data_IF_915375583850
#
_entry.id   IF_915375583850
#
_cell.length_a   1.000
_cell.length_b   1.000
_cell.length_c   1.000
_cell.angle_alpha   90.00
_cell.angle_beta   90.00
_cell.angle_gamma   90.00
#
_symmetry.space_group_name_H-M   'P 1'
#
loop_
_entity.id
_entity.type
_entity.pdbx_description
1 polymer ?
#
# COMPACT_ATOMS: atom_id res chain seq x y z
N UNK A 1 -1.09 -3.73 -18.25
CA UNK A 1 -2.71 -3.71 -18.42
C UNK A 1 -2.64 -3.10 -16.72
N UNK A 2 -4.16 -1.80 -16.81
CA UNK A 2 -4.59 -1.48 -15.64
C UNK A 2 -5.87 -2.29 -15.27
N UNK A 3 -5.78 -2.80 -13.93
CA UNK A 3 -7.35 -3.26 -13.63
C UNK A 3 -8.10 -2.67 -12.66
N UNK A 4 -9.17 -2.69 -12.11
CA UNK A 4 -10.00 -1.99 -11.38
C UNK A 4 -11.68 -2.95 -10.88
N UNK A 5 -12.06 -2.49 -10.14
CA UNK A 5 -13.19 -3.00 -9.53
C UNK A 5 -13.81 -2.13 -9.08
N UNK A 6 -15.34 -1.92 -9.87
CA UNK A 6 -16.28 -1.01 -9.27
C UNK A 6 -17.33 -1.40 -8.74
N UNK A 7 -18.18 -0.48 -7.97
CA UNK A 7 -19.05 -1.00 -6.93
C UNK A 7 -20.39 -1.15 -8.07
N UNK A 8 -20.35 -2.69 -7.83
CA UNK A 8 -22.67 -2.91 -8.57
C UNK A 8 -23.32 -3.49 -8.32
N UNK A 9 -23.13 -3.19 -6.51
CA UNK A 9 -24.03 -4.05 -5.29
C UNK A 9 -23.58 -5.37 -5.16
N UNK A 10 -22.82 -6.14 -5.26
CA UNK A 10 -22.27 -7.37 -5.05
C UNK A 10 -20.88 -7.15 -3.94
N UNK A 11 -20.73 -8.11 -3.51
CA UNK A 11 -19.49 -8.27 -2.08
C UNK A 11 -18.02 -8.25 -3.08
N UNK A 12 -18.00 -8.40 -4.22
CA UNK A 12 -16.76 -8.43 -5.10
C UNK A 12 -16.58 -7.49 -6.23
N UNK A 13 -17.49 -6.89 -6.37
CA UNK A 13 -18.00 -5.74 -7.35
C UNK A 13 -17.80 -6.24 -8.36
N UNK A 14 -17.86 -5.63 -9.48
CA UNK A 14 -17.60 -5.91 -10.93
C UNK A 14 -16.61 -5.15 -11.63
N UNK A 15 -15.39 -6.05 -12.23
CA UNK A 15 -13.91 -5.63 -12.69
C UNK A 15 -13.76 -5.17 -13.84
N UNK A 16 -13.64 -3.87 -14.42
CA UNK A 16 -12.51 -2.95 -14.98
C UNK A 16 -11.41 -2.82 -15.43
N UNK A 17 -11.59 -3.00 -17.07
CA UNK A 17 -10.02 -2.27 -17.86
C UNK A 17 -9.95 -1.15 -17.76
N UNK A 18 -8.87 -0.94 -17.44
CA UNK A 18 -8.59 0.48 -17.02
C UNK A 18 -7.44 1.41 -18.44
N UNK A 19 -7.50 2.59 -18.75
CA UNK A 19 -6.40 3.34 -19.92
C UNK A 19 -5.65 3.33 -18.98
N UNK A 20 -4.42 3.37 -19.52
CA UNK A 20 -2.94 3.87 -19.29
C UNK A 20 -3.06 5.61 -18.16
N UNK A 21 -3.50 6.31 -19.06
CA UNK A 21 -3.77 7.52 -18.81
C UNK A 21 -5.10 7.82 -17.31
N UNK A 22 -5.60 6.44 -17.21
CA UNK A 22 -6.96 6.69 -15.94
C UNK A 22 -8.29 7.54 -16.87
N UNK A 23 -8.07 7.36 -17.85
CA UNK A 23 -8.97 8.52 -18.28
C UNK A 23 -11.07 7.60 -18.95
N UNK A 24 -10.26 6.46 -19.43
CA UNK A 24 -11.33 5.60 -19.88
C UNK A 24 -11.36 4.12 -19.15
N UNK A 25 -12.36 3.59 -18.83
CA UNK A 25 -12.34 1.85 -18.51
C UNK A 25 -13.33 1.42 -18.93
N UNK A 26 -13.45 0.06 -19.21
CA UNK A 26 -14.59 -1.19 -19.80
C UNK A 26 -14.40 -2.29 -19.02
N UNK A 27 -15.89 -2.40 -19.08
CA UNK A 27 -16.28 -3.60 -18.50
C UNK A 27 -15.82 -5.01 -18.64
N UNK A 28 -15.10 -5.69 -18.37
CA UNK A 28 -14.71 -6.63 -18.39
C UNK A 28 -15.57 -8.07 -18.83
N UNK A 29 -16.83 -7.83 -19.41
CA UNK A 29 -18.15 -8.51 -19.58
C UNK A 29 -17.35 -9.26 -20.63
N UNK A 30 -17.72 -10.80 -20.65
CA UNK A 30 -17.75 -11.95 -21.58
C UNK A 30 -16.64 -12.35 -21.22
N UNK A 31 -15.44 -11.46 -20.31
CA UNK A 31 -13.95 -12.52 -19.93
C UNK A 31 -13.95 -12.66 -18.70
N UNK A 32 -13.90 -11.86 -17.42
CA UNK A 32 -14.40 -12.05 -16.29
C UNK A 32 -15.36 -11.68 -15.71
N UNK A 33 -15.66 -11.51 -14.46
CA UNK A 33 -16.49 -10.77 -13.98
C UNK A 33 -16.00 -10.09 -12.22
N UNK A 34 -14.85 -10.92 -11.82
CA UNK A 34 -14.51 -10.15 -10.28
C UNK A 34 -12.62 -10.85 -10.67
N UNK A 35 -12.28 -9.50 -10.38
CA UNK A 35 -10.23 -9.73 -10.42
C UNK A 35 -10.14 -10.90 -9.69
N UNK A 36 -10.88 -11.51 -8.46
CA UNK A 36 -10.43 -13.10 -7.68
C UNK A 36 -10.45 -14.08 -9.10
N UNK A 37 -11.25 -13.87 -9.58
CA UNK A 37 -11.60 -15.15 -10.83
C UNK A 37 -10.51 -15.45 -11.59
N UNK A 38 -10.22 -14.21 -12.13
CA UNK A 38 -8.79 -13.96 -13.23
C UNK A 38 -7.96 -13.99 -12.25
N UNK A 39 -7.53 -13.92 -10.87
CA UNK A 39 -6.00 -14.82 -10.32
C UNK A 39 -6.08 -15.76 -10.07
N UNK A 40 -7.47 -16.54 -10.00
CA UNK A 40 -7.46 -18.25 -9.76
C UNK A 40 -6.95 -18.64 -11.01
N UNK A 41 -7.28 -18.25 -12.47
CA UNK A 41 -6.88 -18.42 -13.99
C UNK A 41 -6.10 -17.63 -14.89
N UNK A 42 -5.20 -16.73 -13.85
CA UNK A 42 -4.07 -15.74 -14.34
C UNK A 42 -3.61 -16.27 -15.96
N UNK A 43 -3.69 -17.42 -16.57
CA UNK A 43 -2.82 -17.93 -17.58
C UNK A 43 -3.71 -17.93 -18.39
N UNK A 44 -4.81 -18.24 -18.13
CA UNK A 44 -6.27 -18.38 -19.43
C UNK A 44 -6.62 -16.68 -19.39
N UNK A 45 -7.16 -15.76 -18.51
CA UNK A 45 -8.13 -14.74 -18.44
C UNK A 45 -7.11 -13.67 -18.63
N UNK A 46 -6.08 -13.56 -18.22
CA UNK A 46 -5.17 -12.23 -18.28
C UNK A 46 -4.50 -11.91 -19.97
N UNK A 47 -4.23 -12.85 -20.61
CA UNK A 47 -3.78 -12.31 -22.26
C UNK A 47 -5.67 -11.72 -22.69
N UNK A 48 -6.66 -12.37 -22.72
CA UNK A 48 -7.49 -11.66 -22.82
C UNK A 48 -8.01 -10.14 -22.19
N UNK A 49 -7.58 -10.04 -21.08
CA UNK A 49 -7.66 -9.01 -20.57
C UNK A 49 -6.95 -7.61 -20.96
N UNK A 50 -5.45 -8.52 -21.76
CA UNK A 50 -4.44 -7.53 -21.89
C UNK A 50 -4.75 -7.51 -23.48
N UNK A 51 -5.42 -7.80 -24.16
CA UNK A 51 -6.06 -7.40 -25.38
C UNK A 51 -6.89 -6.43 -25.60
N UNK A 52 -8.08 -6.20 -24.33
CA UNK A 52 -9.19 -5.04 -24.39
C UNK A 52 -8.48 -3.94 -23.64
N UNK A 53 -7.23 -3.83 -22.64
CA UNK A 53 -6.46 -3.11 -22.45
C UNK A 53 -5.45 -2.33 -23.47
N UNK A 54 -5.12 -3.39 -24.69
CA UNK A 54 -4.75 -2.44 -25.71
C UNK A 54 -5.85 -1.96 -26.77
N UNK A 55 -6.95 -2.60 -26.83
CA UNK A 55 -7.83 -1.72 -27.74
C UNK A 55 -8.25 -0.49 -27.12
N UNK A 56 -8.58 -0.51 -25.28
CA UNK A 56 -8.92 1.07 -25.03
C UNK A 56 -7.92 1.60 -25.27
N UNK A 57 -6.22 1.39 -24.93
CA UNK A 57 -5.70 2.41 -25.30
C UNK A 57 -5.56 3.10 -26.74
N UNK A 58 -6.21 2.17 -27.53
CA UNK A 58 -5.76 2.15 -29.10
C UNK A 58 -6.99 3.20 -29.38
N UNK A 59 -8.03 3.24 -28.47
CA UNK A 59 -9.29 4.18 -28.86
C UNK A 59 -10.35 3.67 -29.79
N UNK A 60 -10.30 1.82 -29.82
CA UNK A 60 -10.59 1.20 -30.52
C UNK A 60 -12.00 -0.08 -29.80
N UNK A 61 -11.94 0.33 -28.22
CA UNK A 61 -12.22 -0.62 -27.73
C UNK A 61 -14.18 0.51 -28.11
N UNK A 62 -15.05 -0.87 -28.63
CA UNK A 62 -16.30 -0.70 -27.91
C UNK A 62 -16.83 -0.40 -26.60
N UNK A 63 -18.29 0.62 -26.41
CA UNK A 63 -18.57 0.95 -25.19
C UNK A 63 -17.85 1.03 -23.98
N UNK A 64 -16.06 1.80 -24.09
CA UNK A 64 -15.63 2.34 -23.23
C UNK A 64 -16.41 3.42 -22.53
N UNK A 65 -16.29 3.66 -21.60
CA UNK A 65 -16.85 4.75 -20.83
C UNK A 65 -15.70 5.76 -19.65
N UNK A 66 -16.18 7.07 -19.39
CA UNK A 66 -14.84 7.69 -19.06
C UNK A 66 -14.54 6.96 -17.26
N UNK A 67 -13.28 6.34 -16.70
CA UNK A 67 -12.95 6.33 -15.73
C UNK A 67 -13.37 7.22 -14.57
N UNK A 68 -13.86 6.89 -13.53
CA UNK A 68 -14.43 7.66 -12.26
C UNK A 68 -13.84 6.77 -11.24
N UNK A 69 -12.76 7.24 -10.21
CA UNK A 69 -12.17 6.48 -9.13
C UNK A 69 -13.10 6.30 -7.93
N UNK A 70 -13.99 7.45 -8.19
CA UNK A 70 -15.20 7.17 -6.88
C UNK A 70 -16.27 6.12 -6.91
N UNK A 71 -16.25 5.64 -7.92
CA UNK A 71 -17.47 4.36 -8.20
C UNK A 71 -16.43 2.77 -8.29
N UNK A 72 -14.67 3.08 -7.41
CA UNK A 72 -13.96 1.88 -7.41
C UNK A 72 -14.23 1.30 -5.98
N UNK A 73 -14.20 0.15 -5.56
CA UNK A 73 -13.65 -0.24 -4.54
C UNK A 73 -12.15 -0.71 -4.41
N UNK A 74 -11.80 -1.73 -3.80
CA UNK A 74 -10.38 -1.61 -3.83
C UNK A 74 -10.37 -2.65 -4.42
N UNK A 75 -9.07 -3.00 -5.69
CA UNK A 75 -8.96 -4.11 -6.63
C UNK A 75 -9.63 -5.08 -6.31
N UNK A 76 -9.35 -5.67 -4.89
CA UNK A 76 -9.67 -7.12 -4.42
C UNK A 76 -10.52 -6.42 -3.09
N UNK A 77 -12.17 -6.10 -3.72
CA UNK A 77 -12.45 -5.97 -1.73
C UNK A 77 -12.51 -6.23 -1.13
N UNK A 78 -12.52 -7.61 -1.12
CA UNK A 78 -12.11 -8.78 -0.09
C UNK A 78 -11.03 -9.89 -0.67
N UNK A 79 -9.95 -10.42 0.31
CA UNK A 79 -9.09 -11.46 -0.22
C UNK A 79 -9.09 -12.15 1.24
N UNK A 80 -8.32 -13.22 -0.06
CA UNK A 80 -8.38 -14.50 1.15
C UNK A 80 -7.61 -14.10 2.17
N UNK A 81 -6.36 -13.13 1.94
CA UNK A 81 -5.20 -12.88 2.95
C UNK A 81 -4.59 -11.38 2.32
N UNK A 82 -4.40 -11.04 3.59
CA UNK A 82 -3.89 -9.54 3.53
C UNK A 82 -2.50 -10.11 4.47
N UNK A 83 -1.16 -9.57 5.01
CA UNK A 83 -0.16 -9.94 5.18
C UNK A 83 1.32 -9.26 5.05
N UNK A 84 0.83 -7.78 5.99
CA UNK A 84 2.16 -6.91 5.83
C UNK A 84 3.30 -7.01 6.58
N UNK A 85 3.94 -6.46 5.52
CA UNK A 85 5.79 -6.09 6.11
C UNK A 85 6.26 -5.37 7.05
N UNK A 86 7.49 -5.49 7.26
CA UNK A 86 8.02 -4.00 7.61
C UNK A 86 9.44 -3.94 6.67
N UNK A 87 9.14 -3.79 5.63
CA UNK A 87 10.54 -4.12 4.84
C UNK A 87 11.25 -2.73 5.00
N UNK A 88 11.44 -1.55 5.30
CA UNK A 88 11.73 -0.17 5.26
C UNK A 88 12.65 -0.08 7.05
N UNK A 89 13.65 -0.52 7.22
CA UNK A 89 14.36 -1.16 8.19
C UNK A 89 14.27 0.67 9.18
N UNK A 90 14.37 1.64 8.15
CA UNK A 90 14.33 3.08 9.17
C UNK A 90 13.47 3.68 9.52
N UNK A 91 12.22 2.98 9.22
CA UNK A 91 10.91 3.08 10.07
C UNK A 91 10.69 2.58 11.07
N UNK A 92 11.79 1.10 11.32
CA UNK A 92 11.55 0.79 12.73
C UNK A 92 12.76 1.07 13.92
N UNK A 93 14.11 1.93 13.00
CA UNK A 93 14.94 2.31 13.91
C UNK A 93 14.46 3.34 14.61
N UNK A 94 13.60 3.90 13.95
CA UNK A 94 13.27 6.08 14.32
C UNK A 94 12.60 5.47 15.38
N UNK A 95 11.39 4.17 15.54
CA UNK A 95 10.40 3.96 16.98
C UNK A 95 11.66 3.47 18.06
N UNK A 96 12.20 2.80 17.68
CA UNK A 96 12.97 2.12 18.71
C UNK A 96 14.06 3.29 19.32
N UNK A 97 14.66 4.39 18.11
CA UNK A 97 15.64 5.65 18.88
C UNK A 97 14.99 6.25 19.95
N UNK A 98 13.53 6.77 19.22
CA UNK A 98 12.66 7.42 20.03
C UNK A 98 12.15 7.16 21.16
N UNK A 99 12.37 5.57 21.22
CA UNK A 99 12.63 5.10 23.05
C UNK A 99 13.58 4.78 23.73
N UNK A 100 14.49 5.49 23.35
CA UNK A 100 16.07 5.20 23.67
C UNK A 100 16.20 3.43 23.26
N UNK A 101 15.45 2.79 22.97
CA UNK A 101 16.21 1.17 22.20
C UNK A 101 17.23 0.79 21.10
N UNK A 102 17.96 -0.10 20.90
CA UNK A 102 18.39 -0.50 20.08
C UNK A 102 17.14 -1.54 19.33
N UNK A 103 17.36 -1.50 17.71
CA UNK A 103 17.02 -2.56 16.81
C UNK A 103 17.90 -3.78 17.04
N UNK A 104 16.90 -4.90 17.42
CA UNK A 104 17.68 -5.91 17.48
C UNK A 104 18.31 -6.50 16.19
N UNK A 105 19.35 -7.22 16.08
CA UNK A 105 20.22 -7.19 15.16
C UNK A 105 19.50 -8.56 14.39
N UNK A 106 18.52 -9.02 14.03
CA UNK A 106 17.76 -9.63 13.63
C UNK A 106 16.78 -9.35 12.55
N UNK A 107 16.52 -8.46 12.82
CA UNK A 107 15.40 -7.47 12.14
C UNK A 107 16.38 -6.86 10.83
N UNK A 108 17.46 -7.23 10.90
CA UNK A 108 17.84 -6.27 9.58
C UNK A 108 17.87 -7.79 8.56
N UNK A 109 18.21 -9.12 9.07
CA UNK A 109 18.24 -9.99 7.85
C UNK A 109 16.74 -11.31 8.13
N UNK A 110 15.95 -11.26 9.12
CA UNK A 110 14.50 -11.49 9.38
C UNK A 110 13.41 -10.70 9.40
N UNK A 111 12.59 -10.59 7.57
CA UNK A 111 11.66 -9.85 7.98
C UNK A 111 10.42 -9.65 9.47
N UNK A 112 9.93 -8.86 9.64
CA UNK A 112 8.80 -8.18 10.16
C UNK A 112 7.18 -8.62 9.41
N UNK A 113 6.76 -9.35 9.68
CA UNK A 113 5.12 -9.43 9.22
C UNK A 113 3.94 -9.96 9.75
N UNK A 114 2.67 -9.09 9.91
CA UNK A 114 2.02 -9.71 10.36
C UNK A 114 0.70 -9.65 9.63
N UNK A 115 0.03 -10.45 10.05
CA UNK A 115 -1.72 -11.31 9.26
C UNK A 115 -2.55 -10.33 9.52
N UNK A 116 -2.85 -9.13 8.74
CA UNK A 116 -4.01 -8.51 8.77
C UNK A 116 -5.72 -8.33 7.99
N UNK A 117 -6.33 -7.88 8.77
CA UNK A 117 -8.16 -8.46 8.37
C UNK A 117 -7.99 -8.09 6.80
N UNK A 118 -9.01 -8.87 5.96
CA UNK A 118 -9.30 -9.14 4.27
C UNK A 118 -10.52 -9.52 3.77
N UNK A 119 -11.28 -9.09 4.47
CA UNK A 119 -12.72 -9.60 4.72
C UNK A 119 -13.46 -8.23 4.11
N UNK A 120 -13.02 -7.00 4.30
CA UNK A 120 -13.68 -5.57 3.71
C UNK A 120 -12.43 -3.83 3.90
N UNK A 121 -11.97 -4.18 2.44
CA UNK A 121 -11.41 -3.58 2.61
C UNK A 121 -12.36 -1.75 1.91
N UNK A 122 -11.34 -0.73 2.40
CA UNK A 122 -11.56 0.40 1.96
C UNK A 122 -11.92 0.73 0.54
N UNK A 123 -12.44 1.32 -0.17
CA UNK A 123 -12.40 2.00 -1.82
C UNK A 123 -11.58 3.13 -1.43
N UNK A 124 -10.87 3.50 -2.61
CA UNK A 124 -9.84 4.46 -2.47
C UNK A 124 -10.40 6.01 -2.13
N UNK A 125 -11.63 6.10 -2.16
CA UNK A 125 -12.13 7.44 -1.64
C UNK A 125 -13.45 7.13 -0.82
N UNK A 126 -13.71 6.00 0.10
CA UNK A 126 -14.45 5.65 0.91
C UNK A 126 -13.62 6.42 2.26
N UNK A 127 -14.63 6.69 2.96
CA UNK A 127 -14.68 7.47 4.40
C UNK A 127 -13.22 6.57 4.94
N UNK A 128 -12.64 6.76 6.12
CA UNK A 128 -12.39 6.00 6.84
C UNK A 128 -12.58 6.62 7.91
N UNK A 129 -14.24 5.54 8.39
CA UNK A 129 -14.64 5.46 9.40
C UNK A 129 -13.97 4.92 10.80
N UNK A 130 -13.74 5.96 12.10
CA UNK A 130 -13.00 5.60 13.23
C UNK A 130 -13.86 6.16 14.50
N UNK A 131 -13.91 5.29 15.51
CA UNK A 131 -14.98 5.29 16.37
C UNK A 131 -14.25 6.43 17.65
N UNK A 132 -13.10 6.97 17.04
CA UNK A 132 -12.96 8.44 18.55
C UNK A 132 -11.61 8.71 17.85
N UNK A 133 -11.14 10.22 17.28
CA UNK A 133 -9.93 10.79 17.21
C UNK A 133 -8.94 10.22 18.46
N UNK A 134 -9.26 9.94 19.56
CA UNK A 134 -8.52 9.30 21.22
C UNK A 134 -7.82 8.31 20.25
N UNK A 135 -8.28 7.36 19.46
CA UNK A 135 -7.28 6.49 19.46
C UNK A 135 -6.51 6.33 18.13
N UNK A 136 -5.66 8.01 18.15
CA UNK A 136 -4.52 7.92 17.50
C UNK A 136 -4.20 7.69 16.15
N UNK A 137 -5.07 8.10 14.77
CA UNK A 137 -5.38 7.98 13.94
C UNK A 137 -4.48 8.33 13.02
N UNK A 138 -3.82 7.45 12.18
CA UNK A 138 -2.55 7.45 11.71
C UNK A 138 -2.75 6.99 10.02
N UNK A 139 -2.56 7.35 9.09
CA UNK A 139 -2.46 6.44 7.92
C UNK A 139 -0.90 6.53 7.85
N UNK A 140 -1.05 5.19 6.74
CA UNK A 140 0.36 4.56 6.42
C UNK A 140 -0.02 4.05 4.93
N UNK A 141 1.71 5.04 4.09
CA UNK A 141 1.27 4.88 2.87
C UNK A 141 2.03 3.69 2.28
N UNK A 142 1.93 2.98 1.41
CA UNK A 142 2.66 1.71 1.47
C UNK A 142 2.88 1.52 -0.45
N UNK A 143 3.22 0.33 -0.21
CA UNK A 143 3.07 -0.57 -1.93
C UNK A 143 2.75 -1.89 -1.43
N UNK A 144 1.74 -2.66 -2.39
CA UNK A 144 1.29 -4.23 -1.62
C UNK A 144 1.58 -4.43 -3.36
N UNK A 145 1.54 -5.84 -3.77
CA UNK A 145 1.63 -6.81 -4.56
C UNK A 145 0.56 -7.42 -4.20
N UNK A 146 -0.08 -8.13 -5.37
CA UNK A 146 -0.98 -9.50 -5.26
C UNK A 146 -0.39 -10.59 -5.69
N UNK A 147 0.19 -11.55 -5.24
CA UNK A 147 0.35 -12.86 -6.17
C UNK A 147 -0.73 -13.78 -6.72
N UNK A 148 -0.04 -14.78 -7.46
CA UNK A 148 -0.46 -15.80 -7.78
C UNK A 148 0.02 -17.07 -6.41
N UNK A 149 -0.42 -18.16 -6.94
CA UNK A 149 -0.26 -19.22 -6.29
C UNK A 149 1.38 -19.76 -5.93
N UNK A 150 2.18 -18.90 -4.63
CA UNK A 150 3.32 -19.71 -4.87
C UNK A 150 3.49 -20.71 -3.46
N UNK A 151 4.39 -22.03 -3.77
CA UNK A 151 4.44 -22.90 -2.60
C UNK A 151 5.22 -22.85 -1.63
N UNK A 152 4.91 -23.22 -0.38
CA UNK A 152 5.35 -23.51 0.94
C UNK A 152 6.94 -23.81 0.44
N UNK A 153 8.01 -22.98 1.30
CA UNK A 153 8.94 -22.93 1.00
C UNK A 153 9.91 -22.80 -0.36
N UNK A 154 9.15 -21.60 -1.25
CA UNK A 154 9.47 -20.97 -2.22
C UNK A 154 10.94 -19.92 -1.82
N UNK A 155 11.38 -19.96 -2.58
CA UNK A 155 12.69 -18.80 -2.42
C UNK A 155 12.61 -17.13 -2.60
N UNK A 156 13.43 -16.67 -2.35
CA UNK A 156 13.06 -15.33 -2.73
C UNK A 156 12.62 -15.15 -4.51
N UNK A 157 13.42 -15.58 -5.11
CA UNK A 157 13.44 -15.56 -6.75
C UNK A 157 11.84 -16.19 -7.05
N UNK A 158 11.62 -17.28 -6.26
CA UNK A 158 10.40 -18.03 -6.74
C UNK A 158 9.30 -17.40 -6.64
N UNK A 159 8.96 -16.93 -5.54
CA UNK A 159 8.53 -15.95 -4.78
C UNK A 159 8.14 -15.02 -5.32
N UNK A 160 9.54 -14.00 -5.92
CA UNK A 160 8.95 -12.85 -6.75
C UNK A 160 8.47 -13.18 -8.13
N UNK A 161 8.39 -14.91 -8.70
CA UNK A 161 7.79 -14.80 -10.04
C UNK A 161 6.45 -14.61 -9.95
N UNK A 162 6.23 -14.76 -8.88
CA UNK A 162 4.64 -15.36 -8.23
C UNK A 162 3.69 -13.67 -8.44
N UNK A 163 4.41 -12.62 -8.29
CA UNK A 163 3.81 -11.24 -8.47
C UNK A 163 3.15 -11.25 -9.73
N UNK A 164 1.54 -10.88 -9.38
CA UNK A 164 1.16 -10.48 -10.67
C UNK A 164 0.60 -9.02 -10.57
N UNK A 165 0.05 -8.48 -9.31
CA UNK A 165 -0.06 -6.95 -9.82
C UNK A 165 0.64 -6.09 -8.49
N UNK A 166 0.62 -4.56 -9.08
CA UNK A 166 1.34 -3.98 -7.93
C UNK A 166 -0.08 -3.02 -7.43
N UNK A 167 -0.36 -1.83 -6.52
CA UNK A 167 -1.00 -1.22 -6.58
C UNK A 167 -0.11 -0.55 -4.61
N UNK A 168 -1.08 0.66 -4.50
CA UNK A 168 -0.79 1.24 -2.97
C UNK A 168 -1.93 1.24 -2.35
N UNK A 169 -1.30 1.01 -0.91
CA UNK A 169 -2.08 1.12 0.39
C UNK A 169 -1.89 1.51 1.17
N UNK A 170 -3.13 2.03 2.09
CA UNK A 170 -2.94 2.86 3.33
C UNK A 170 -3.65 1.98 3.93
N UNK A 171 -2.17 1.48 5.30
CA UNK A 171 -2.71 0.74 6.15
C UNK A 171 -2.86 1.28 7.39
N UNK A 172 -4.39 2.28 7.58
CA UNK A 172 -4.46 2.77 8.86
C UNK A 172 -4.56 2.49 10.17
N UNK A 173 -3.79 3.24 11.33
CA UNK A 173 -3.22 2.84 12.15
C UNK A 173 -3.75 3.42 13.03
N UNK A 174 -4.43 2.78 14.36
CA UNK A 174 -5.06 3.36 15.67
C UNK A 174 -3.96 3.46 16.99
N UNK A 175 -2.68 4.24 16.62
CA UNK A 175 -1.64 4.24 17.47
C UNK A 175 -1.76 4.26 19.02
N UNK A 176 -2.68 4.66 19.53
CA UNK A 176 -2.22 4.87 21.15
C UNK A 176 -3.59 3.33 21.16
N UNK A 177 -4.05 2.65 20.33
CA UNK A 177 -4.29 1.41 21.06
C UNK A 177 -3.29 0.32 20.54
N UNK A 178 -2.13 0.61 19.88
CA UNK A 178 -1.00 -0.39 19.37
C UNK A 178 -0.23 -0.88 20.93
N UNK A 179 0.46 0.15 21.58
CA UNK A 179 1.32 -0.44 22.85
C UNK A 179 0.52 -1.35 24.15
N UNK A 180 -0.89 -1.36 24.58
CA UNK A 180 -1.65 -1.80 24.72
C UNK A 180 -1.95 -3.48 24.11
N UNK A 181 -2.15 -3.34 23.02
CA UNK A 181 -2.69 -4.65 22.39
C UNK A 181 -1.34 -5.16 21.76
N UNK A 182 0.01 -4.87 21.66
CA UNK A 182 0.90 -5.29 21.39
C UNK A 182 1.53 -6.21 22.83
N UNK A 183 1.41 -5.52 24.10
CA UNK A 183 1.73 -5.69 25.28
C UNK A 183 0.79 -7.53 25.04
N UNK A 184 -0.26 -7.59 24.62
CA UNK A 184 -0.78 -8.95 25.08
C UNK A 184 -0.53 -9.69 24.18
N UNK A 185 0.43 -9.97 23.46
CA UNK A 185 1.44 -11.00 22.97
C UNK A 185 0.48 -11.51 21.86
N UNK A 186 -0.36 -10.83 20.77
CA UNK A 186 -1.38 -11.12 20.09
C UNK A 186 -1.23 -10.69 18.37
N UNK A 187 0.16 -9.67 18.49
CA UNK A 187 -0.02 -8.80 17.09
C UNK A 187 -1.30 -8.01 17.36
N UNK A 188 -1.56 -7.40 16.39
CA UNK A 188 -2.13 -6.44 15.93
C UNK A 188 -3.87 -7.04 15.63
N UNK A 189 -4.91 -6.06 15.82
CA UNK A 189 -6.08 -6.47 15.61
C UNK A 189 -7.22 -5.61 15.66
N UNK A 190 -7.14 -4.58 17.05
CA UNK A 190 -8.24 -3.37 17.14
C UNK A 190 -7.33 -2.61 16.61
N UNK A 191 -6.23 -2.46 16.64
CA UNK A 191 -5.32 -1.19 16.14
C UNK A 191 -5.04 -0.61 14.80
N UNK A 192 -5.31 -1.95 13.89
CA UNK A 192 -5.23 -2.14 12.27
C UNK A 192 -6.46 -2.46 11.81
N UNK A 193 -7.32 -0.90 11.55
CA UNK A 193 -8.68 -1.55 10.98
C UNK A 193 -8.52 -1.69 9.47
N UNK A 194 -9.77 -1.73 8.53
CA UNK A 194 -10.01 -1.72 7.61
C UNK A 194 -8.61 -1.05 6.37
N UNK A 195 -7.81 -1.77 5.99
CA UNK A 195 -6.72 -1.16 4.76
C UNK A 195 -7.64 -0.73 3.67
N UNK A 196 -7.09 0.66 3.24
CA UNK A 196 -7.88 0.98 2.11
C UNK A 196 -6.58 0.47 0.91
N UNK A 197 -6.69 0.44 -0.79
CA UNK A 197 -6.24 0.32 -1.82
C UNK A 197 -6.06 1.41 -2.86
N UNK A 198 -5.02 1.37 -3.72
CA UNK A 198 -5.54 2.60 -4.87
C UNK A 198 -6.30 1.74 -5.68
N UNK A 199 -7.80 2.58 -6.32
CA UNK A 199 -8.17 2.80 -7.66
C UNK A 199 -7.94 1.65 -8.38
N UNK A 200 -6.99 0.86 -9.08
CA UNK A 200 -6.20 0.25 -10.18
C UNK A 200 -5.20 -0.62 -9.32
N UNK A 201 -5.16 -1.69 -9.64
CA UNK A 201 -3.82 -2.33 -9.57
C UNK A 201 -3.30 -2.81 -10.71
N UNK A 202 -1.57 -2.67 -11.34
CA UNK A 202 -1.04 -2.70 -12.38
C UNK A 202 -0.58 -3.50 -12.24
N UNK A 203 0.13 -4.56 -13.80
CA UNK A 203 0.78 -5.09 -14.38
C UNK A 203 2.11 -4.60 -13.98
N UNK A 204 3.28 -6.04 -13.99
CA UNK A 204 4.53 -5.36 -13.94
C UNK A 204 5.01 -4.73 -15.24
N UNK A 205 4.55 -4.89 -16.48
CA UNK A 205 5.05 -4.10 -17.50
C UNK A 205 4.74 -2.68 -17.68
N UNK A 206 3.24 -2.42 -16.86
CA UNK A 206 3.33 -0.82 -16.64
C UNK A 206 4.24 -0.62 -15.82
N UNK A 207 4.79 -0.50 -14.74
CA UNK A 207 6.29 0.01 -14.33
C UNK A 207 6.90 0.11 -15.16
N UNK A 208 7.22 -0.43 -16.02
CA UNK A 208 8.37 -0.24 -17.17
C UNK A 208 9.88 -0.86 -16.25
N UNK A 209 10.62 0.33 -16.28
CA UNK A 209 12.29 -0.09 -15.36
C UNK A 209 12.15 0.67 -14.14
N UNK A 210 11.22 1.17 -13.83
CA UNK A 210 10.31 1.51 -12.16
C UNK A 210 10.61 0.15 -11.18
N UNK A 211 10.35 -0.87 -12.06
CA UNK A 211 9.98 -1.76 -11.02
C UNK A 211 11.60 -2.91 -11.00
N UNK A 212 12.38 -2.64 -10.20
CA UNK A 212 13.65 -3.52 -10.40
C UNK A 212 13.81 -4.15 -9.37
N UNK A 213 14.54 -5.51 -9.41
CA UNK A 213 15.05 -5.75 -8.25
C UNK A 213 13.94 -6.40 -7.24
N UNK A 214 12.24 -6.49 -7.38
CA UNK A 214 11.09 -6.61 -6.85
C UNK A 214 10.68 -5.60 -5.65
N UNK A 215 11.59 -4.46 -6.43
CA UNK A 215 10.61 -3.25 -5.82
C UNK A 215 10.26 -2.08 -6.41
N UNK A 216 9.52 -1.12 -6.30
CA UNK A 216 9.48 -0.07 -6.92
C UNK A 216 9.91 1.27 -6.84
N UNK A 217 10.78 1.73 -7.69
CA UNK A 217 11.42 3.10 -7.95
C UNK A 217 10.87 4.21 -8.17
N UNK A 218 10.08 4.68 -7.48
CA UNK A 218 9.01 5.95 -7.83
C UNK A 218 9.17 6.87 -6.27
N UNK A 219 8.22 7.92 -6.48
CA UNK A 219 8.43 8.32 -5.14
C UNK A 219 6.61 8.29 -5.16
N UNK A 220 6.41 7.41 -3.99
CA UNK A 220 5.19 7.92 -3.02
C UNK A 220 5.22 9.04 -2.41
N UNK A 221 3.73 9.64 -2.63
CA UNK A 221 3.62 11.43 -2.35
C UNK A 221 2.02 11.08 -1.45
N UNK A 222 2.46 11.44 -0.34
CA UNK A 222 1.51 11.54 0.63
C UNK A 222 1.19 12.88 1.11
N UNK A 223 -0.71 13.33 1.18
CA UNK A 223 -0.77 14.82 0.75
C UNK A 223 -1.88 15.04 2.08
N UNK A 224 -1.26 15.17 3.23
CA UNK A 224 -2.32 15.39 4.34
C UNK A 224 -2.97 16.87 4.93
N UNK A 225 -4.62 16.51 4.39
CA UNK A 225 -4.50 18.49 4.66
C UNK A 225 -4.67 19.34 3.73
N UNK A 226 -4.54 18.80 2.08
CA UNK A 226 -3.66 19.85 0.87
C UNK A 226 -2.42 19.66 0.76
N UNK A 227 -1.52 19.45 2.43
CA UNK A 227 -0.23 19.61 2.27
C UNK A 227 0.88 18.93 1.90
N UNK A 228 1.34 18.77 0.96
CA UNK A 228 2.57 17.24 0.53
C UNK A 228 3.56 17.37 2.00
N UNK A 229 3.08 16.22 2.70
CA UNK A 229 4.03 15.63 3.89
C UNK A 229 4.97 14.49 3.91
N UNK A 230 4.99 13.97 2.30
CA UNK A 230 5.79 12.47 2.11
C UNK A 230 5.56 12.71 0.71
N UNK A 231 7.00 12.52 -0.05
CA UNK A 231 7.45 12.31 -1.08
C UNK A 231 8.59 11.01 -0.71
N UNK A 232 8.56 10.12 -0.72
CA UNK A 232 9.50 9.29 -0.15
C UNK A 232 9.32 8.46 -1.64
N UNK A 233 11.03 8.04 -1.70
CA UNK A 233 10.98 7.04 -3.06
C UNK A 233 11.20 5.69 -1.95
N UNK A 234 10.28 4.45 -2.88
CA UNK A 234 9.42 3.40 -3.00
C UNK A 234 10.27 2.23 -2.78
N UNK A 235 11.71 2.59 -3.26
CA UNK A 235 12.68 1.47 -4.04
C UNK A 235 14.06 1.87 -3.11
N UNK A 236 13.96 2.92 -2.51
CA UNK A 236 15.10 3.64 -1.63
C UNK A 236 15.33 2.98 -0.30
N UNK A 237 16.13 2.52 0.25
CA UNK A 237 16.02 1.85 1.90
C UNK A 237 15.11 0.91 1.72
N UNK A 238 14.43 0.30 1.33
CA UNK A 238 13.92 -1.31 1.08
C UNK A 238 14.50 -1.95 1.28
N UNK A 239 14.81 -2.68 2.43
CA UNK A 239 15.77 -3.91 3.06
C UNK A 239 15.70 -4.97 2.82
N UNK A 240 13.96 -5.18 2.61
CA UNK A 240 13.76 -6.59 2.07
C UNK A 240 12.34 -6.01 0.73
N UNK A 241 12.92 -7.06 -0.37
CA UNK A 241 12.01 -7.15 -1.48
C UNK A 241 10.98 -7.39 -1.49
N UNK A 242 10.46 -7.65 -2.24
CA UNK A 242 8.73 -8.54 -2.10
C UNK A 242 8.79 -10.04 -2.33
N UNK A 243 10.09 -10.51 -3.48
CA UNK A 243 10.32 -11.62 -3.08
C UNK A 243 10.87 -12.57 -1.11
N UNK A 244 11.33 -11.37 -1.16
CA UNK A 244 12.21 -12.09 0.72
C UNK A 244 10.14 -12.02 1.34
N UNK A 245 9.69 -10.68 1.33
CA UNK A 245 8.62 -11.12 2.15
C UNK A 245 7.50 -12.17 1.90
N UNK A 246 7.69 -12.32 0.76
CA UNK A 246 5.94 -13.72 0.41
C UNK A 246 7.32 -14.77 0.57
N UNK A 247 8.16 -15.32 0.35
CA UNK A 247 9.05 -16.13 0.35
C UNK A 247 9.15 -16.31 2.61
N UNK A 248 9.07 -14.87 3.22
CA UNK A 248 8.86 -15.23 4.98
C UNK A 248 7.69 -15.70 4.61
N UNK A 249 6.52 -15.95 4.23
CA UNK A 249 5.26 -16.63 3.95
C UNK A 249 5.20 -17.39 4.27
N UNK A 250 6.10 -17.44 3.25
CA UNK A 250 5.97 -19.15 2.43
C UNK A 250 6.79 -19.89 3.44
N UNK A 251 7.48 -19.49 4.33
CA UNK A 251 8.38 -20.16 5.15
C UNK A 251 7.53 -21.66 5.66
N UNK A 252 6.18 -21.63 6.63
CA UNK A 252 5.77 -22.61 6.44
C UNK A 252 4.29 -22.85 5.93
N UNK A 253 3.44 -21.72 4.86
CA UNK A 253 2.18 -21.92 4.22
C UNK A 253 2.62 -22.15 3.32
N UNK A 254 1.51 -22.29 2.56
CA UNK A 254 1.54 -21.81 0.80
C UNK A 254 1.08 -20.41 0.59
N UNK A 255 1.02 -19.61 -0.13
CA UNK A 255 0.40 -18.27 -0.35
C UNK A 255 -0.55 -18.49 -1.61
N UNK A 256 -1.52 -17.87 -1.54
CA UNK A 256 -2.79 -18.46 -2.91
C UNK A 256 -2.85 -17.62 -3.47
N UNK A 257 -3.22 -17.54 -4.79
CA UNK A 257 -3.91 -16.84 -6.16
C UNK A 257 -4.93 -15.34 -5.66
N UNK A 258 -4.32 -14.13 -5.33
CA UNK A 258 -5.04 -13.15 -4.82
C UNK A 258 -4.60 -12.95 -3.32
N UNK A 259 -3.97 -13.46 -2.72
CA UNK A 259 -2.98 -12.68 -1.42
C UNK A 259 -2.57 -11.43 -1.68
N UNK A 260 -2.60 -10.88 -0.95
CA UNK A 260 -1.93 -9.53 -0.92
C UNK A 260 -0.93 -9.28 0.16
N UNK A 261 0.31 -8.95 0.00
CA UNK A 261 1.29 -8.58 0.61
C UNK A 261 1.72 -7.19 0.45
N UNK A 262 1.75 -6.28 1.52
CA UNK A 262 2.49 -5.10 2.17
C UNK A 262 4.07 -4.69 1.92
N UNK A 263 4.41 -4.06 1.75
CA UNK A 263 5.72 -3.12 1.71
C UNK A 263 6.12 -2.89 3.50
N UNK A 264 5.15 -2.83 4.36
CA UNK A 264 5.08 -1.73 5.30
C UNK A 264 4.99 -0.20 4.78
N UNK A 265 5.07 0.55 5.81
CA UNK A 265 4.82 2.60 5.29
C UNK A 265 6.66 2.81 5.19
N UNK A 266 6.39 2.88 3.67
CA UNK A 266 7.45 3.66 2.81
C UNK A 266 8.12 4.29 3.82
N UNK A 267 9.48 4.37 4.23
CA UNK A 267 10.23 5.30 4.77
C UNK A 267 11.93 5.30 4.44
N UNK A 268 12.68 6.35 3.92
CA UNK A 268 13.78 6.86 3.72
C UNK A 268 14.34 7.69 4.63
N UNK A 269 15.64 7.11 5.20
CA UNK A 269 16.86 7.91 6.24
C UNK A 269 16.67 9.16 5.88
N UNK A 270 16.75 10.32 6.71
CA UNK A 270 17.48 11.15 6.41
C UNK A 270 18.61 11.60 6.29
N UNK A 271 19.05 12.87 5.88
CA UNK A 271 20.16 13.27 5.47
C UNK A 271 20.77 13.96 6.46
N UNK A 272 21.89 14.04 6.51
CA UNK A 272 22.71 15.24 7.78
C UNK A 272 22.77 16.29 7.02
N UNK A 273 22.46 17.59 7.41
CA UNK A 273 23.31 18.63 7.06
C UNK A 273 23.71 19.64 7.64
N UNK A 274 24.71 20.30 7.48
CA UNK A 274 25.42 21.35 8.40
C UNK A 274 26.91 21.55 8.41
N UNK A 275 26.91 22.25 9.05
CA UNK A 275 29.07 21.94 9.43
C UNK A 275 29.06 22.29 10.96
N UNK A 276 30.26 21.63 11.18
CA UNK A 276 30.89 22.12 12.25
C UNK A 276 29.35 21.84 13.82
N UNK A 277 29.28 22.77 14.90
CA UNK A 277 28.24 22.73 15.31
C UNK A 277 26.85 22.91 14.88
N UNK A 278 26.73 22.92 13.80
CA UNK A 278 25.93 22.89 13.03
C UNK A 278 25.04 22.05 12.69
N UNK A 279 25.77 20.71 12.84
CA UNK A 279 25.00 19.26 12.10
C UNK A 279 23.69 19.26 12.91
N UNK A 280 22.96 18.80 11.67
CA UNK A 280 21.77 18.30 12.10
C UNK A 280 21.09 17.30 11.24
N UNK A 281 20.20 16.18 11.64
CA UNK A 281 19.82 15.36 11.04
C UNK A 281 18.41 16.35 9.80
N UNK A 282 18.27 15.63 8.75
CA UNK A 282 16.87 16.17 7.90
C UNK A 282 16.52 15.02 6.79
N UNK A 283 14.68 15.24 7.11
CA UNK A 283 14.13 14.19 6.21
C UNK A 283 13.38 14.58 5.13
N UNK A 284 14.19 15.68 3.94
CA UNK A 284 14.26 16.46 3.17
C UNK A 284 12.75 15.43 2.08
N UNK A 285 12.71 14.41 2.62
CA UNK A 285 11.84 12.95 1.40
C UNK A 285 10.19 12.98 2.26
N UNK A 286 10.39 13.70 3.30
CA UNK A 286 9.32 14.10 4.51
C UNK A 286 8.57 12.42 5.12
N UNK A 287 7.71 12.10 5.47
CA UNK A 287 7.26 11.11 5.80
C UNK A 287 5.87 10.32 5.70
N UNK A 288 6.12 8.73 5.29
CA UNK A 288 4.91 8.32 5.50
C UNK A 288 3.91 7.62 6.28
N UNK A 289 3.77 8.45 7.28
CA UNK A 289 2.86 7.95 8.76
C UNK A 289 3.13 8.87 9.96
N UNK A 290 2.64 9.57 10.33
CA UNK A 290 2.48 10.61 11.19
C UNK A 290 3.12 10.10 12.66
N UNK A 291 3.13 8.92 13.19
CA UNK A 291 4.10 7.96 13.97
C UNK A 291 5.47 8.74 13.67
N UNK A 292 5.68 8.22 12.78
CA UNK A 292 7.55 8.35 11.95
C UNK A 292 7.38 10.31 12.46
N UNK A 293 6.95 11.01 11.83
CA UNK A 293 6.76 12.38 12.28
C UNK A 293 7.16 12.77 13.59
N UNK A 294 6.42 11.94 14.39
CA UNK A 294 6.43 12.00 16.25
C UNK A 294 7.64 11.50 16.39
N UNK A 295 8.15 10.16 15.78
CA UNK A 295 9.59 9.84 16.35
C UNK A 295 10.53 10.85 15.87
N UNK A 296 10.41 11.38 14.76
CA UNK A 296 11.53 12.33 14.31
C UNK A 296 11.59 13.45 15.14
N UNK A 297 10.27 14.17 15.71
CA UNK A 297 10.34 15.65 16.40
C UNK A 297 10.63 14.59 18.03
N UNK A 298 10.51 13.88 18.32
CA UNK A 298 11.08 13.48 19.54
C UNK A 298 12.50 13.27 19.76
N UNK A 299 13.26 12.66 19.01
CA UNK A 299 14.73 12.87 18.50
C UNK A 299 15.71 13.79 18.60
N UNK A 300 14.77 15.14 17.89
CA UNK A 300 15.37 15.99 17.77
C UNK A 300 15.23 17.22 18.94
N UNK A 301 13.87 17.28 19.52
CA UNK A 301 13.31 18.44 20.38
C UNK A 301 12.82 17.27 21.64
N UNK A 302 12.69 15.95 21.79
CA UNK A 302 12.63 16.17 23.00
C UNK A 302 11.44 15.78 23.55
N UNK A 303 10.05 15.49 22.38
CA UNK A 303 8.84 15.49 22.59
C UNK A 303 8.15 15.52 20.70
N UNK A 304 7.36 15.25 21.10
CA UNK A 304 6.47 14.62 19.49
C UNK A 304 5.47 15.98 19.52
N UNK A 305 5.25 16.74 18.85
CA UNK A 305 4.58 18.23 18.53
C UNK A 305 3.13 18.21 17.04
N UNK A 306 4.00 17.42 16.41
CA UNK A 306 2.54 16.65 15.51
C UNK A 306 1.60 16.18 15.84
N UNK A 307 0.05 16.28 16.01
CA UNK A 307 -0.94 15.28 16.43
C UNK A 307 -0.99 14.35 15.61
N UNK A 308 -1.84 13.73 15.78
CA UNK A 308 -2.58 12.60 15.23
C UNK A 308 -3.76 12.78 13.94
N UNK A 309 -4.31 12.25 13.42
CA UNK A 309 -5.67 13.09 12.29
C UNK A 309 -6.68 13.00 13.35
N UNK A 310 -7.30 13.94 12.71
CA UNK A 310 -9.02 14.04 13.23
C UNK A 310 -10.19 13.93 12.59
N UNK A 311 -10.78 13.99 13.18
CA UNK A 311 -12.37 14.07 12.07
C UNK A 311 -12.21 15.26 11.47
N UNK A 312 -12.36 15.09 9.51
CA UNK A 312 -12.75 16.21 8.83
C UNK A 312 -11.39 16.47 8.47
N UNK A 313 -10.42 15.39 8.73
CA UNK A 313 -8.85 15.60 8.03
C UNK A 313 -8.52 14.82 6.98
N UNK A 314 -8.00 14.93 5.62
CA UNK A 314 -8.02 14.71 4.57
C UNK A 314 -6.45 13.70 4.59
N UNK A 315 -6.59 12.67 3.47
CA UNK A 315 -5.34 11.83 3.50
C UNK A 315 -5.51 11.61 1.97
N UNK A 316 -4.20 12.18 0.76
CA UNK A 316 -4.30 11.82 -0.30
C UNK A 316 -2.89 11.29 -0.34
N UNK A 317 -2.70 9.63 -1.06
CA UNK A 317 -2.08 8.92 -1.36
C UNK A 317 -1.71 8.74 -3.16
N UNK A 318 -0.77 9.22 -3.65
CA UNK A 318 -0.64 8.82 -5.05
C UNK A 318 0.68 8.35 -5.11
N UNK A 319 1.15 8.01 -6.87
CA UNK A 319 2.25 7.43 -6.93
C UNK A 319 2.06 8.18 -8.49
N UNK A 320 3.11 9.27 -9.07
CA UNK A 320 2.94 9.22 -10.76
C UNK A 320 4.55 8.88 -11.08
N UNK A 321 4.65 8.08 -12.51
CA UNK A 321 5.33 7.55 -13.06
C UNK A 321 6.44 9.21 -13.60
N UNK A 322 7.57 8.43 -13.89
CA UNK A 322 8.31 9.63 -14.86
C UNK A 322 8.05 10.31 -15.53
N UNK A 323 6.84 10.24 -16.20
CA UNK A 323 6.07 11.21 -17.43
C UNK A 323 5.37 12.13 -16.45
N UNK A 324 5.05 12.19 -15.52
CA UNK A 324 4.06 13.15 -14.29
C UNK A 324 2.80 12.35 -14.26
N UNK A 325 2.37 11.44 -15.00
CA UNK A 325 0.76 10.28 -15.00
C UNK A 325 0.64 9.85 -13.59
N UNK A 326 -0.09 10.05 -13.50
CA UNK A 326 -0.93 8.82 -12.21
C UNK A 326 -0.39 7.11 -12.80
N UNK A 327 0.15 6.83 -11.92
CA UNK A 327 0.20 5.21 -11.87
C UNK A 327 -1.08 4.42 -11.62
N UNK A 328 -1.74 4.60 -10.70
CA UNK A 328 -2.25 3.81 -9.62
C UNK A 328 -3.76 4.36 -9.46
N UNK A 329 -3.76 6.02 -9.76
CA UNK A 329 -4.61 6.70 -9.26
C UNK A 329 -4.11 7.25 -8.34
N UNK A 330 -5.17 7.76 -7.08
CA UNK A 330 -5.46 8.19 -5.77
C UNK A 330 -6.06 7.25 -4.63
N UNK A 331 -5.87 7.05 -3.62
CA UNK A 331 -6.34 7.11 -2.63
C UNK A 331 -6.38 8.34 -2.23
N UNK A 332 -7.75 9.06 -1.43
CA UNK A 332 -8.29 9.87 -1.50
C UNK A 332 -9.44 10.12 -0.25
N UNK A 333 -9.25 10.20 0.85
CA UNK A 333 -10.24 9.67 2.29
C UNK A 333 -10.07 10.63 2.71
N UNK A 334 -11.60 10.91 3.78
CA UNK A 334 -11.78 11.54 4.84
C UNK A 334 -12.04 10.76 5.89
N UNK A 335 -11.36 11.27 7.08
CA UNK A 335 -11.71 10.93 8.40
C UNK A 335 -12.72 11.40 8.72
N UNK A 336 -13.61 9.96 9.27
CA UNK A 336 -14.96 10.61 9.84
C UNK A 336 -15.79 9.63 10.95
N UNK A 337 -16.28 10.23 11.70
CA UNK A 337 -16.84 9.53 12.39
C UNK A 337 -18.65 8.56 12.34
N UNK A 338 -18.35 7.58 12.84
CA UNK A 338 -19.65 6.51 12.87
C UNK A 338 -20.99 7.24 12.23
N UNK A 339 -21.87 6.56 11.48
CA UNK A 339 -22.93 7.06 11.43
C UNK A 339 -23.65 6.67 12.87
N UNK A 340 -24.38 7.71 13.60
CA UNK A 340 -25.30 7.20 14.51
C UNK A 340 -26.60 5.95 14.59
#
# INVERSE_FOLDING_TARGET
>A
MKLATYKDGSRDGQLVVVSRDLSQAHYATGIASRLQQVLDDWSYMAPQLQDLYHLLNSGKAVHAFAFDPRQCMAPLPRAYQWADGSAYINHVELVRQARGAEVPANFYTDPLMYQGGSDDFLGPCDDVVVPSESMGIDFEAEIAVITADVPMGATPERALGGVRLVMLANDVSLRNLIPNELSKGFGFFQSKPATSFSPVAVTLDELGDAWKGGRLHLTLQSTWNGRKVGMCDAGEDMSFHFGQLIAHICKTRNVRAGSIVGSGTVSNKGVESGKGKNRRMEWPKGYSCIAEKRCIETIQDGAPKTEFMRFGDTIRIEMKGKDGQSIFGAIDQNIVEPAE
#
